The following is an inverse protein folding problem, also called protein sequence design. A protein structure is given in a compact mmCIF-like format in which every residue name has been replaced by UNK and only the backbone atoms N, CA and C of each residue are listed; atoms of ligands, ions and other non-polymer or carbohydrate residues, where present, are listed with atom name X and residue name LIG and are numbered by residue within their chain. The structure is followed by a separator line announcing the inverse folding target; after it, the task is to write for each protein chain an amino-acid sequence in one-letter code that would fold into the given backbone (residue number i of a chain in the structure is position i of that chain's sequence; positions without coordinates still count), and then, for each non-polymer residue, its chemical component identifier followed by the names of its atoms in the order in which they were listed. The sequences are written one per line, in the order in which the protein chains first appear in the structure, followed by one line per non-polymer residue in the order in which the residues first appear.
data_IF_244428470219
#
_entry.id   IF_244428470219
#
_cell.length_a   1.000
_cell.length_b   1.000
_cell.length_c   1.000
_cell.angle_alpha   90.00
_cell.angle_beta   90.00
_cell.angle_gamma   90.00
#
_symmetry.space_group_name_H-M   'P 1'
#
loop_
_entity.id
_entity.type
_entity.pdbx_description
1 polymer ?
#
# COMPACT_ATOMS: atom_id res chain seq x y z
N UNK A 1 26.47 -22.54 -40.84
CA UNK A 1 24.82 -22.46 -40.59
C UNK A 1 24.27 -21.58 -39.74
N UNK A 2 23.34 -20.84 -40.29
CA UNK A 2 22.95 -19.76 -39.66
C UNK A 2 21.56 -20.38 -39.23
N UNK A 3 21.91 -19.92 -37.58
CA UNK A 3 21.11 -20.46 -36.76
C UNK A 3 20.09 -19.64 -37.22
N UNK A 4 18.40 -19.88 -36.62
CA UNK A 4 17.44 -18.75 -36.43
C UNK A 4 16.89 -18.36 -35.29
N UNK A 5 17.10 -17.45 -34.50
CA UNK A 5 16.87 -17.59 -32.94
C UNK A 5 14.99 -17.86 -32.94
N UNK A 6 14.85 -18.99 -32.50
CA UNK A 6 12.87 -18.54 -31.91
C UNK A 6 13.20 -17.48 -30.73
N UNK A 7 12.33 -16.43 -30.75
CA UNK A 7 11.34 -15.57 -30.08
C UNK A 7 10.25 -15.89 -29.78
N UNK A 8 10.19 -15.97 -28.07
CA UNK A 8 8.86 -16.17 -27.37
C UNK A 8 8.72 -14.62 -26.83
N UNK A 9 7.93 -14.42 -27.27
CA UNK A 9 7.29 -12.81 -26.33
C UNK A 9 6.08 -13.04 -25.09
N UNK A 10 6.42 -13.13 -23.94
CA UNK A 10 5.54 -12.77 -22.70
C UNK A 10 4.73 -11.76 -23.04
N UNK A 11 3.10 -12.04 -22.65
CA UNK A 11 2.62 -10.73 -22.73
C UNK A 11 2.96 -10.05 -21.44
N UNK A 12 2.47 -8.86 -20.87
CA UNK A 12 2.35 -8.68 -19.26
C UNK A 12 0.94 -9.23 -18.51
N UNK A 13 1.55 -9.64 -17.70
CA UNK A 13 0.29 -9.80 -16.20
C UNK A 13 0.23 -9.17 -15.31
N UNK A 14 -1.04 -8.37 -14.84
CA UNK A 14 -0.58 -7.44 -14.17
C UNK A 14 -1.36 -8.48 -12.64
N UNK A 15 -0.86 -8.57 -11.81
CA UNK A 15 -1.26 -8.82 -10.37
C UNK A 15 -0.90 -8.24 -8.79
N UNK A 16 -1.49 -8.10 -8.50
CA UNK A 16 -1.41 -7.16 -7.11
C UNK A 16 -2.21 -8.05 -5.47
N UNK A 17 -1.29 -8.21 -4.24
CA UNK A 17 -2.47 -8.87 -3.47
C UNK A 17 -1.66 -7.61 -2.03
N UNK A 18 -2.87 -7.12 -1.40
CA UNK A 18 -2.73 -6.91 -0.06
C UNK A 18 -3.02 -7.32 1.42
N UNK A 19 -1.92 -7.32 1.88
CA UNK A 19 -2.33 -8.19 3.40
C UNK A 19 -1.49 -7.75 4.47
N UNK A 20 -2.00 -8.08 5.78
CA UNK A 20 -3.51 -8.59 6.17
C UNK A 20 -4.29 -7.85 5.81
N UNK A 21 -5.86 -7.89 6.33
CA UNK A 21 -6.33 -6.85 6.58
C UNK A 21 -6.57 -6.95 8.66
N UNK A 22 -6.68 -6.17 9.06
CA UNK A 22 -6.49 -5.67 10.26
C UNK A 22 -7.96 -4.81 10.66
N UNK A 23 -8.22 -5.17 11.77
CA UNK A 23 -9.32 -4.33 12.72
C UNK A 23 -8.56 -4.39 13.76
N UNK A 24 -9.48 -2.78 14.65
CA UNK A 24 -8.44 -2.55 16.05
C UNK A 24 -9.43 -1.33 16.16
N UNK A 25 -9.17 -1.08 17.79
CA UNK A 25 -10.40 -0.09 18.49
C UNK A 25 -9.03 0.96 19.34
N UNK A 26 -9.09 1.91 19.49
CA UNK A 26 -8.06 2.77 19.96
C UNK A 26 -9.37 3.98 20.16
N UNK A 27 -8.61 4.57 21.67
CA UNK A 27 -9.65 5.90 21.96
C UNK A 27 -9.68 6.95 21.49
N UNK A 28 -10.63 7.74 21.72
CA UNK A 28 -11.05 9.16 21.04
C UNK A 28 -9.58 9.78 21.07
N UNK A 29 -9.05 10.87 19.91
CA UNK A 29 -7.94 11.80 20.18
C UNK A 29 -6.97 10.77 19.87
N UNK A 30 -6.71 9.46 19.65
CA UNK A 30 -5.31 8.57 19.48
C UNK A 30 -5.37 8.54 17.92
N UNK A 31 -4.61 7.94 17.59
CA UNK A 31 -4.35 7.26 16.32
C UNK A 31 -4.18 5.67 16.10
N UNK A 32 -5.09 5.41 14.81
CA UNK A 32 -4.31 3.59 15.14
C UNK A 32 -4.00 3.33 13.29
N UNK A 33 -2.70 2.75 13.66
CA UNK A 33 -1.79 2.06 12.71
C UNK A 33 -2.30 0.91 12.22
N UNK A 34 -2.09 0.25 10.93
CA UNK A 34 -2.80 -0.33 10.38
C UNK A 34 -1.63 -1.14 9.22
N UNK A 35 -0.29 -1.85 9.75
CA UNK A 35 0.56 -2.11 8.63
C UNK A 35 0.18 -3.28 7.48
N UNK A 36 0.41 -3.00 6.35
CA UNK A 36 0.07 -4.05 5.09
C UNK A 36 1.27 -3.94 4.27
N UNK A 37 1.75 -5.51 3.45
CA UNK A 37 2.40 -5.53 2.88
C UNK A 37 1.71 -5.81 1.44
N UNK A 38 2.13 -4.78 0.64
CA UNK A 38 1.71 -4.85 -1.18
C UNK A 38 2.89 -5.34 -1.68
N UNK A 39 2.12 -6.38 -2.22
CA UNK A 39 2.82 -7.74 -3.30
C UNK A 39 2.25 -8.11 -5.00
N UNK A 40 3.77 -7.37 -5.64
CA UNK A 40 3.66 -7.74 -7.07
C UNK A 40 3.63 -9.12 -7.43
N UNK A 41 2.64 -9.20 -8.19
CA UNK A 41 2.18 -10.80 -8.17
C UNK A 41 1.91 -11.08 -10.13
N UNK A 42 2.11 -9.60 -10.59
CA UNK A 42 2.35 -9.85 -11.80
C UNK A 42 4.05 -10.49 -12.14
N UNK A 43 4.19 -10.35 -13.52
CA UNK A 43 5.44 -10.49 -14.30
C UNK A 43 6.27 -9.49 -15.15
N UNK A 44 5.52 -8.73 -14.69
CA UNK A 44 6.51 -7.07 -14.87
C UNK A 44 6.90 -6.25 -13.44
N UNK A 45 7.50 -5.49 -13.33
CA UNK A 45 7.37 -4.12 -12.57
C UNK A 45 6.30 -3.36 -12.84
N UNK A 46 5.50 -2.50 -11.42
CA UNK A 46 4.36 -1.92 -11.98
C UNK A 46 4.03 -1.00 -10.68
N UNK A 47 3.42 -0.22 -10.95
CA UNK A 47 3.00 0.75 -9.73
C UNK A 47 1.64 0.92 -9.51
N UNK A 48 1.42 0.76 -8.41
CA UNK A 48 0.26 0.30 -7.61
C UNK A 48 -0.37 1.72 -7.35
N UNK A 49 -1.93 2.39 -7.40
CA UNK A 49 -2.51 3.12 -7.17
C UNK A 49 -3.52 2.65 -5.78
N UNK A 50 -2.58 3.65 -4.27
CA UNK A 50 -3.84 3.30 -3.53
C UNK A 50 -4.89 4.41 -3.06
N UNK A 51 -6.09 4.01 -2.93
CA UNK A 51 -7.14 4.43 -1.93
C UNK A 51 -7.56 4.23 -0.73
N UNK A 52 -8.16 4.92 -0.03
CA UNK A 52 -8.66 4.46 0.78
C UNK A 52 -10.10 5.11 1.25
N UNK A 53 -11.20 3.99 2.22
CA UNK A 53 -12.22 4.87 2.47
C UNK A 53 -12.46 4.47 4.11
N UNK A 54 -13.07 5.35 4.54
CA UNK A 54 -13.03 5.00 6.12
C UNK A 54 -14.96 6.03 5.97
N UNK A 55 -15.32 4.97 6.76
CA UNK A 55 -16.86 4.74 6.98
C UNK A 55 -16.68 5.83 8.00
N UNK A 56 -16.11 5.98 8.99
CA UNK A 56 -16.75 7.08 9.77
C UNK A 56 -16.14 8.05 9.58
N UNK A 57 -15.77 8.48 8.01
CA UNK A 57 -15.25 10.05 7.41
C UNK A 57 -13.90 10.42 8.40
N UNK A 58 -13.45 9.47 9.00
CA UNK A 58 -12.16 9.69 9.60
C UNK A 58 -10.86 9.98 8.83
N UNK A 59 -10.16 11.04 9.14
CA UNK A 59 -8.34 11.13 8.30
C UNK A 59 -7.62 10.28 8.61
N UNK A 60 -7.05 9.94 7.41
CA UNK A 60 -6.23 8.93 7.27
C UNK A 60 -5.02 9.33 6.11
N UNK A 61 -3.80 8.26 6.58
CA UNK A 61 -2.02 8.92 6.01
C UNK A 61 -1.91 7.33 5.77
N UNK A 62 -1.08 7.71 4.84
CA UNK A 62 -0.25 6.69 4.05
C UNK A 62 1.02 6.73 4.28
N UNK A 63 1.51 5.57 5.19
CA UNK A 63 3.47 5.55 4.91
C UNK A 63 3.88 4.21 4.73
N UNK A 64 5.24 4.73 4.28
CA UNK A 64 6.24 3.45 4.28
C UNK A 64 6.65 3.01 5.58
N UNK A 65 6.75 1.34 5.33
CA UNK A 65 7.01 0.90 6.64
C UNK A 65 8.42 -0.06 6.67
N UNK A 66 9.73 0.87 6.42
CA UNK A 66 11.15 0.20 5.61
C UNK A 66 11.72 -0.73 6.43
N UNK A 67 11.15 -1.02 8.03
CA UNK A 67 11.45 -1.88 9.07
C UNK A 67 10.18 -3.30 9.10
N UNK A 68 9.17 -3.00 8.64
CA UNK A 68 7.83 -3.74 8.72
C UNK A 68 7.65 -3.63 10.29
N UNK A 69 7.48 -2.96 11.33
CA UNK A 69 7.25 -3.27 12.88
C UNK A 69 5.92 -2.28 13.08
N UNK A 70 5.33 -1.95 11.83
CA UNK A 70 4.11 -1.31 11.66
C UNK A 70 3.89 0.02 12.39
N UNK A 71 5.18 0.72 12.40
CA UNK A 71 5.06 2.37 13.19
C UNK A 71 5.60 3.14 12.39
N UNK A 72 4.75 4.22 11.78
CA UNK A 72 4.88 5.01 10.52
C UNK A 72 6.53 6.22 10.91
N UNK A 73 6.70 6.22 12.12
CA UNK A 73 7.62 7.17 12.48
C UNK A 73 8.87 6.69 11.22
N UNK A 74 9.66 5.76 10.87
CA UNK A 74 10.30 5.55 10.41
C UNK A 74 10.11 5.58 8.97
N UNK A 75 9.14 5.80 7.97
CA UNK A 75 8.40 5.93 6.88
C UNK A 75 7.90 7.12 6.41
N UNK A 76 7.93 7.48 5.50
CA UNK A 76 7.63 8.41 4.51
C UNK A 76 6.30 8.65 3.97
N UNK A 77 5.56 9.48 3.95
CA UNK A 77 4.14 9.78 3.54
C UNK A 77 4.00 9.31 2.34
N UNK A 78 3.64 8.30 1.70
CA UNK A 78 3.30 7.73 0.14
C UNK A 78 2.66 9.39 -0.96
N UNK A 79 3.03 9.04 -1.74
CA UNK A 79 3.09 10.52 -2.87
C UNK A 79 2.75 10.07 -4.26
N UNK A 80 2.09 10.63 -5.29
CA UNK A 80 1.87 10.07 -6.46
C UNK A 80 3.17 10.11 -6.84
N UNK A 81 3.94 8.98 -7.30
CA UNK A 81 5.08 8.70 -8.27
C UNK A 81 4.86 8.29 -9.51
N UNK A 82 3.61 8.39 -10.24
CA UNK A 82 3.93 8.38 -11.62
C UNK A 82 3.00 9.30 -12.43
N UNK A 83 2.58 10.37 -11.52
CA UNK A 83 2.06 11.37 -12.02
C UNK A 83 0.49 11.24 -12.57
N UNK A 84 -0.64 10.15 -11.89
CA UNK A 84 -1.81 10.37 -12.59
C UNK A 84 -2.80 10.61 -11.33
N UNK A 85 -2.33 11.57 -10.35
CA UNK A 85 -3.15 12.19 -9.29
C UNK A 85 -3.76 11.15 -8.33
N UNK A 86 -3.07 10.14 -7.88
CA UNK A 86 -3.79 9.13 -7.19
C UNK A 86 -2.61 8.94 -6.62
N UNK A 87 -2.25 9.23 -5.32
CA UNK A 87 -1.10 8.16 -4.47
C UNK A 87 -0.52 6.80 -4.21
N UNK A 88 0.18 6.80 -4.83
CA UNK A 88 0.79 5.30 -5.26
C UNK A 88 2.22 4.06 -4.36
N UNK A 89 2.37 2.98 -4.30
CA UNK A 89 2.99 2.61 -3.94
C UNK A 89 4.34 2.50 -4.33
N UNK A 90 4.51 3.42 -5.18
CA UNK A 90 5.73 3.90 -6.24
C UNK A 90 6.23 2.24 -6.82
N UNK A 91 7.23 2.28 -7.79
CA UNK A 91 7.31 0.94 -8.57
C UNK A 91 8.12 -0.10 -7.77
N UNK A 92 7.09 -1.09 -7.69
CA UNK A 92 7.67 -2.13 -7.31
C UNK A 92 7.95 -3.15 -8.20
N UNK A 93 9.09 -4.16 -8.16
CA UNK A 93 9.37 -5.04 -8.95
C UNK A 93 9.34 -6.00 -8.94
N UNK A 94 9.48 -6.97 -9.80
CA UNK A 94 8.62 -8.22 -10.40
C UNK A 94 9.12 -9.07 -9.01
N UNK A 95 8.04 -10.07 -8.52
CA UNK A 95 7.79 -10.46 -7.27
C UNK A 95 8.43 -9.80 -5.86
N UNK A 96 8.56 -8.37 -6.14
CA UNK A 96 8.70 -7.94 -4.94
C UNK A 96 7.44 -7.13 -3.98
N UNK A 97 7.83 -6.82 -2.83
CA UNK A 97 6.99 -6.23 -1.86
C UNK A 97 7.44 -4.45 -1.39
N UNK A 98 6.56 -4.09 -1.04
CA UNK A 98 6.83 -3.10 -0.20
C UNK A 98 5.89 -2.91 1.16
N UNK A 99 6.13 -2.87 2.03
CA UNK A 99 5.48 -2.49 3.06
C UNK A 99 5.12 -1.28 3.58
N UNK A 100 3.94 -0.99 3.81
CA UNK A 100 3.13 0.64 4.20
C UNK A 100 2.18 0.78 5.38
N UNK A 101 2.34 2.11 6.36
CA UNK A 101 1.12 1.59 7.00
C UNK A 101 0.03 2.84 6.81
N UNK A 102 -1.22 2.35 6.76
CA UNK A 102 -2.40 3.13 7.01
C UNK A 102 -2.47 3.81 8.30
N UNK A 103 -2.30 5.19 8.47
CA UNK A 103 -2.62 5.77 9.89
C UNK A 103 -3.55 6.62 9.80
N UNK A 104 -4.76 5.77 10.86
CA UNK A 104 -6.23 6.39 10.85
C UNK A 104 -6.11 7.87 11.96
N UNK A 105 -6.33 8.30 12.28
CA UNK A 105 -6.71 9.58 12.97
C UNK A 105 -7.97 9.73 13.56
N UNK A 106 -8.33 9.61 14.82
CA UNK A 106 -9.51 9.22 15.27
C UNK A 106 -9.93 10.67 15.99
N UNK A 107 -11.25 11.29 15.88
CA UNK A 107 -11.54 12.90 16.01
C UNK A 107 -11.46 11.98 17.86
N UNK A 108 -11.27 13.31 18.52
CA UNK A 108 -11.29 13.62 19.87
C UNK A 108 -13.05 13.56 20.24
N UNK A 109 -13.85 13.94 19.58
CA UNK A 109 -15.65 13.87 19.85
C UNK A 109 -15.88 12.43 19.72
N UNK A 110 -15.08 11.43 18.50
CA UNK A 110 -15.32 10.40 18.41
C UNK A 110 -16.29 9.15 19.77
N UNK A 111 -17.76 9.32 19.77
CA UNK A 111 -17.63 8.23 20.59
C UNK A 111 -17.98 6.86 20.66
N UNK A 112 -17.33 6.16 21.70
CA UNK A 112 -16.76 4.90 21.56
C UNK A 112 -18.35 4.44 21.27
N UNK A 113 -18.66 3.15 20.61
CA UNK A 113 -19.67 3.11 20.44
C UNK A 113 -21.11 2.69 21.42
N UNK A 114 -21.97 2.84 20.82
CA UNK A 114 -23.77 2.21 21.78
C UNK A 114 -23.39 0.83 21.87
#
# INVERSE_FOLDING_TARGET
MKSIPIGVTIEPVAGVSIYPDHTGEVSPGETLDYPHTVMNRGNIGDTFNITYDSTLGWDCKLFTDPNGDGNPADGMELIDTNGDGIIDTGKIDINCDIKIVKQVIIPEDSVVGE
#
